data_IF_113634942814
#
_entry.id   IF_113634942814
#
_cell.length_a   1.000
_cell.length_b   1.000
_cell.length_c   1.000
_cell.angle_alpha   90.00
_cell.angle_beta   90.00
_cell.angle_gamma   90.00
#
_symmetry.space_group_name_H-M   'P 1'
#
loop_
_entity.id
_entity.type
_entity.pdbx_description
1 polymer ?
#
# COMPACT_ATOMS: atom_id res chain seq x y z
N UNK A 1 -10.44 -44.23 -15.42
CA UNK A 1 -10.90 -42.78 -14.68
C UNK A 1 -10.40 -42.04 -13.88
N UNK A 2 -9.31 -41.61 -14.24
CA UNK A 2 -8.08 -40.24 -13.80
C UNK A 2 -8.86 -39.21 -13.46
N UNK A 3 -9.20 -38.84 -11.99
CA UNK A 3 -9.54 -37.25 -10.90
C UNK A 3 -7.89 -36.86 -11.36
N UNK A 4 -7.82 -35.94 -11.98
CA UNK A 4 -6.81 -35.13 -11.95
C UNK A 4 -7.60 -33.58 -10.98
N UNK A 5 -6.94 -33.53 -9.95
CA UNK A 5 -7.50 -32.26 -9.22
C UNK A 5 -6.32 -30.83 -9.69
N UNK A 6 -7.43 -30.03 -10.27
CA UNK A 6 -6.88 -28.70 -10.75
C UNK A 6 -5.92 -28.23 -9.68
N UNK A 7 -4.99 -28.62 -10.05
CA UNK A 7 -3.79 -27.50 -9.32
C UNK A 7 -3.75 -25.93 -9.82
N UNK A 8 -4.73 -25.21 -9.20
CA UNK A 8 -4.44 -23.87 -9.71
C UNK A 8 -3.42 -23.20 -8.51
N UNK A 9 -2.27 -22.28 -9.05
CA UNK A 9 -1.16 -21.97 -8.56
C UNK A 9 -2.09 -20.44 -8.33
N UNK A 10 -2.41 -20.84 -6.73
CA UNK A 10 -2.73 -19.72 -5.74
C UNK A 10 -0.82 -19.22 -5.28
N UNK A 11 -0.47 -18.52 -6.33
CA UNK A 11 0.66 -17.94 -5.84
C UNK A 11 0.66 -17.11 -4.72
N UNK A 12 1.64 -17.13 -3.82
CA UNK A 12 1.85 -16.18 -3.06
C UNK A 12 1.33 -14.76 -3.21
N UNK A 13 0.70 -14.25 -3.07
CA UNK A 13 -0.02 -12.61 -3.18
C UNK A 13 1.49 -11.89 -3.41
N UNK A 14 2.12 -12.35 -4.53
CA UNK A 14 3.48 -11.20 -4.47
C UNK A 14 3.29 -10.35 -4.66
N UNK A 15 3.87 -9.33 -3.74
CA UNK A 15 4.16 -7.92 -3.33
C UNK A 15 5.12 -7.27 -4.62
N UNK A 16 4.51 -6.06 -4.96
CA UNK A 16 5.91 -5.71 -6.11
C UNK A 16 7.33 -6.19 -6.04
N UNK A 17 7.70 -6.62 -7.05
CA UNK A 17 9.51 -7.23 -7.33
C UNK A 17 9.89 -6.02 -7.60
N UNK A 18 10.03 -4.70 -7.72
CA UNK A 18 10.51 -3.42 -7.45
C UNK A 18 11.06 -2.69 -5.91
N UNK A 19 11.86 -2.58 -5.14
CA UNK A 19 11.66 -1.61 -4.99
C UNK A 19 11.07 -0.53 -5.08
N UNK A 20 10.91 0.76 -3.57
CA UNK A 20 9.49 1.44 -3.83
C UNK A 20 11.10 2.64 -4.26
N UNK A 21 10.98 3.63 -4.77
CA UNK A 21 11.77 4.71 -4.30
C UNK A 21 12.52 4.91 -3.10
N UNK A 22 13.80 4.97 -3.18
CA UNK A 22 14.73 5.36 -1.41
C UNK A 22 14.55 6.58 -1.45
N UNK A 23 14.41 7.55 -2.32
CA UNK A 23 13.94 9.13 -1.72
C UNK A 23 12.25 9.31 -1.85
N UNK A 24 11.95 9.50 -0.26
CA UNK A 24 10.70 10.11 0.00
C UNK A 24 10.42 11.19 -1.04
N UNK A 25 9.00 11.10 -1.77
CA UNK A 25 8.45 12.26 -2.14
C UNK A 25 8.77 13.68 -1.34
N UNK A 26 8.77 14.51 -2.00
CA UNK A 26 8.48 16.36 -1.71
C UNK A 26 7.19 16.13 -1.16
N UNK A 27 6.99 16.43 0.67
CA UNK A 27 5.50 16.31 0.89
C UNK A 27 4.81 16.95 0.06
N UNK A 28 3.20 16.88 -0.23
CA UNK A 28 2.46 17.11 -1.53
C UNK A 28 1.92 18.80 -0.81
N UNK A 29 1.95 19.48 -1.47
CA UNK A 29 1.57 21.07 -1.18
C UNK A 29 -0.36 20.86 -0.68
N UNK A 30 -0.85 20.04 -1.41
CA UNK A 30 -2.00 19.53 -1.19
C UNK A 30 -2.04 18.49 0.19
N UNK A 31 -2.07 18.70 1.12
CA UNK A 31 -2.43 17.24 2.12
C UNK A 31 -4.12 17.28 1.62
N UNK A 32 -4.57 16.30 1.24
CA UNK A 32 -6.19 16.30 1.20
C UNK A 32 -6.65 16.20 2.79
N UNK A 33 -6.84 17.35 2.47
CA UNK A 33 -7.50 17.73 4.17
C UNK A 33 -8.18 16.41 4.62
N UNK A 34 -8.67 15.65 4.18
CA UNK A 34 -9.49 14.49 4.99
C UNK A 34 -8.52 13.68 4.33
N UNK A 35 -7.69 12.43 4.18
CA UNK A 35 -7.23 10.86 3.83
C UNK A 35 -8.54 10.27 3.78
N UNK A 36 -9.70 10.91 2.29
CA UNK A 36 -10.39 10.23 1.83
C UNK A 36 -10.40 8.50 1.59
N UNK A 37 -11.05 7.59 1.79
CA UNK A 37 -10.89 6.17 1.11
C UNK A 37 -11.04 6.18 -0.56
N UNK A 38 -11.44 7.20 -0.65
CA UNK A 38 -12.27 7.49 -2.24
C UNK A 38 -10.79 7.46 -2.80
N UNK A 39 -9.74 8.59 -2.26
CA UNK A 39 -8.84 9.00 -2.97
C UNK A 39 -7.52 8.01 -3.37
N UNK A 40 -7.31 7.30 -1.97
CA UNK A 40 -6.21 6.10 -1.42
C UNK A 40 -6.71 4.85 -2.81
N UNK A 41 -8.15 4.78 -2.62
CA UNK A 41 -8.26 3.84 -3.63
C UNK A 41 -7.95 3.98 -4.85
N UNK A 42 -7.57 4.97 -5.42
CA UNK A 42 -6.87 5.32 -6.59
C UNK A 42 -5.70 4.96 -6.85
N UNK A 43 -4.95 4.79 -5.31
CA UNK A 43 -3.56 4.83 -5.82
C UNK A 43 -3.35 2.96 -5.61
N UNK A 44 -4.43 2.40 -5.46
CA UNK A 44 -4.36 0.84 -5.67
C UNK A 44 -3.47 0.39 -6.75
N UNK A 45 -2.32 -0.34 -6.39
CA UNK A 45 -1.63 -1.50 -7.03
C UNK A 45 -0.99 -0.45 -7.72
N UNK A 46 -0.29 0.81 -6.74
CA UNK A 46 0.69 1.34 -7.35
C UNK A 46 1.69 1.55 -5.74
N UNK A 47 2.92 2.11 -5.81
CA UNK A 47 3.51 2.49 -4.70
C UNK A 47 3.49 3.96 -4.12
N UNK A 48 2.92 3.90 -3.33
CA UNK A 48 2.41 5.09 -2.32
C UNK A 48 3.22 5.25 -1.00
N UNK A 49 3.60 6.41 -0.89
CA UNK A 49 4.28 6.70 0.02
C UNK A 49 3.02 7.48 1.03
N UNK A 50 2.84 6.96 2.71
CA UNK A 50 2.40 7.26 3.39
C UNK A 50 3.08 8.17 4.39
N UNK A 51 2.69 9.62 4.31
CA UNK A 51 3.05 10.23 6.09
C UNK A 51 1.70 9.71 7.04
N UNK A 52 2.29 9.52 8.26
CA UNK A 52 1.48 9.42 9.05
C UNK A 52 1.79 10.46 10.14
N UNK A 53 0.49 11.06 10.80
CA UNK A 53 0.61 12.01 11.46
C UNK A 53 1.60 12.09 12.67
N UNK A 54 2.13 10.60 12.86
CA UNK A 54 2.92 10.83 14.27
C UNK A 54 3.93 9.27 14.12
N UNK A 55 4.95 10.31 13.08
CA UNK A 55 5.54 9.08 12.83
C UNK A 55 6.64 9.34 11.42
N UNK A 56 7.46 8.46 11.31
CA UNK A 56 8.24 8.89 10.01
C UNK A 56 7.38 8.01 8.67
N UNK A 57 7.62 8.91 7.65
CA UNK A 57 6.67 8.61 6.35
C UNK A 57 7.39 6.78 5.80
N UNK A 58 6.48 6.00 5.28
CA UNK A 58 6.73 5.06 4.69
C UNK A 58 6.17 4.23 3.31
N UNK A 59 6.55 3.80 2.28
CA UNK A 59 6.26 2.93 1.61
C UNK A 59 5.01 1.86 2.15
N UNK A 60 4.17 1.86 1.17
CA UNK A 60 2.96 1.15 1.35
C UNK A 60 2.44 0.96 -0.68
N UNK A 61 2.43 -0.53 -0.35
CA UNK A 61 1.15 -0.96 -1.57
C UNK A 61 0.22 -1.44 -1.40
N UNK A 62 -0.82 -0.59 -1.55
CA UNK A 62 -2.22 -0.95 -1.01
C UNK A 62 -2.84 -1.93 -2.20
N UNK A 63 -3.37 -2.90 -1.56
CA UNK A 63 -3.72 -4.58 -3.02
C UNK A 63 -5.36 -4.24 -2.55
N UNK A 64 -5.69 -3.27 -0.76
CA UNK A 64 -7.09 -3.65 -0.60
C UNK A 64 -7.33 -1.99 -0.02
N UNK A 65 -8.38 -1.55 -0.50
CA UNK A 65 -9.04 -0.39 0.95
C UNK A 65 -9.86 -0.52 1.03
N UNK A 66 -10.16 -0.77 2.64
CA UNK A 66 -11.56 -0.58 3.21
C UNK A 66 -12.10 0.41 3.53
N UNK A 67 -13.19 0.98 4.25
CA UNK A 67 -13.43 2.39 4.93
C UNK A 67 -12.78 2.93 5.33
N UNK A 68 -12.31 2.45 6.12
CA UNK A 68 -11.18 2.86 7.42
C UNK A 68 -10.30 2.65 7.28
N UNK A 69 -9.17 1.85 6.87
CA UNK A 69 -8.11 1.09 6.54
C UNK A 69 -7.76 0.62 5.22
N UNK A 70 -6.36 0.60 5.06
CA UNK A 70 -5.69 0.25 4.09
C UNK A 70 -4.91 -1.09 4.46
N UNK A 71 -5.10 -2.20 3.49
CA UNK A 71 -4.21 -3.72 3.31
C UNK A 71 -3.19 -3.44 1.79
N UNK A 72 -2.22 -3.77 2.07
CA UNK A 72 -1.00 -3.89 1.08
C UNK A 72 0.01 -4.72 1.71
N UNK A 73 1.03 -4.18 0.67
CA UNK A 73 2.36 -4.36 1.05
C UNK A 73 3.05 -3.37 1.28
N UNK A 74 3.57 -3.15 3.31
CA UNK A 74 4.30 -2.16 3.35
C UNK A 74 6.10 -2.57 3.28
N UNK A 75 6.42 -1.98 2.67
CA UNK A 75 8.17 -1.86 2.90
C UNK A 75 8.55 -1.50 4.08
N UNK A 76 9.77 -2.78 4.54
CA UNK A 76 10.68 -2.47 5.41
C UNK A 76 11.95 -2.18 5.71
N UNK A 77 12.56 -1.77 4.37
CA UNK A 77 13.92 -1.53 3.44
C UNK A 77 14.82 -2.76 3.04
N UNK A 78 14.06 -3.77 3.33
CA UNK A 78 14.66 -5.27 2.45
C UNK A 78 13.48 -5.58 1.42
N UNK A 79 12.18 -6.06 1.98
CA UNK A 79 11.35 -6.55 1.38
C UNK A 79 9.97 -5.30 1.82
N UNK A 80 8.56 -6.51 0.59
CA UNK A 80 7.50 -6.09 0.93
C UNK A 80 7.01 -6.94 2.19
N UNK A 81 6.03 -6.75 2.86
CA UNK A 81 5.50 -7.51 4.08
C UNK A 81 4.30 -7.10 3.92
N UNK A 82 2.95 -8.24 3.98
CA UNK A 82 1.92 -7.54 4.01
C UNK A 82 1.31 -7.26 5.56
N UNK A 83 0.90 -6.08 5.33
CA UNK A 83 0.13 -5.48 6.58
C UNK A 83 -0.90 -4.11 6.28
N UNK A 84 -1.63 -4.40 7.27
CA UNK A 84 -2.49 -2.83 7.20
C UNK A 84 -2.06 -1.71 7.98
N UNK A 85 -2.57 -0.53 7.66
CA UNK A 85 -2.84 0.28 8.22
C UNK A 85 -3.86 1.61 8.44
N UNK A 86 -4.14 2.41 9.24
CA UNK A 86 -5.60 2.82 9.82
C UNK A 86 -5.12 4.29 8.63
N UNK A 87 -6.47 4.80 8.04
CA UNK A 87 -6.42 5.65 7.07
C UNK A 87 -6.66 6.86 7.88
N UNK A 88 -6.85 6.70 8.80
CA UNK A 88 -7.38 8.20 10.04
C UNK A 88 -6.47 8.45 10.59
N UNK A 89 -5.22 7.57 10.82
CA UNK A 89 -3.71 8.32 10.82
C UNK A 89 -2.35 8.56 9.88
N UNK A 90 -2.69 8.39 8.76
CA UNK A 90 -2.49 9.27 7.75
C UNK A 90 -3.04 10.51 7.62
N UNK A 91 -1.68 11.32 7.41
CA UNK A 91 -1.68 12.88 7.20
C UNK A 91 -1.66 13.12 6.08
N UNK A 92 -0.79 12.22 5.19
CA UNK A 92 -0.73 13.06 3.67
C UNK A 92 -0.36 11.51 2.97
N UNK A 93 -0.58 11.79 1.75
CA UNK A 93 -0.37 10.27 0.96
C UNK A 93 0.00 10.50 -0.60
N UNK A 94 1.14 10.51 -1.40
CA UNK A 94 1.14 10.38 -2.47
C UNK A 94 1.66 9.08 -3.01
N UNK A 95 0.98 8.78 -4.46
CA UNK A 95 1.31 7.75 -5.37
C UNK A 95 1.96 8.10 -6.67
N UNK A 96 2.99 6.92 -7.27
CA UNK A 96 3.75 6.60 -7.95
C UNK A 96 2.90 6.07 -8.74
#
# INVERSE_FOLDING_TARGET
MAFMPPQGPQGPQQGPSSPPPQIPPQHPPVSAFAVDPGAIKGCLYRNTYIWPRNGSGFWLYPTFVGRTSVSGFRWNGRSWVYSGYDLQRIESFTCF
#
